data_IF_670967770017
#
_entry.id   IF_670967770017
#
_cell.length_a   1.000
_cell.length_b   1.000
_cell.length_c   1.000
_cell.angle_alpha   90.00
_cell.angle_beta   90.00
_cell.angle_gamma   90.00
#
_symmetry.space_group_name_H-M   'P 1'
#
loop_
_entity.id
_entity.type
_entity.pdbx_description
1 polymer ?
#
# COMPACT_ATOMS: atom_id res chain seq x y z
N UNK A 1 -8.07 -11.32 -25.66
CA UNK A 1 -6.87 -11.50 -26.37
C UNK A 1 -6.16 -11.53 -24.79
N UNK A 2 -4.56 -12.89 -24.98
CA UNK A 2 -4.02 -13.36 -23.55
C UNK A 2 -2.79 -12.90 -24.00
N UNK A 3 -2.27 -12.20 -22.97
CA UNK A 3 -0.45 -11.46 -22.82
C UNK A 3 -0.14 -12.08 -22.23
N UNK A 4 1.39 -12.20 -22.72
CA UNK A 4 2.49 -12.90 -21.58
C UNK A 4 2.81 -11.70 -20.81
N UNK A 5 3.65 -12.02 -19.86
CA UNK A 5 4.28 -11.19 -18.94
C UNK A 5 4.99 -9.69 -18.86
N UNK A 6 5.84 -10.21 -20.02
CA UNK A 6 6.77 -8.87 -21.10
C UNK A 6 5.40 -7.90 -21.73
N UNK A 7 4.92 -8.43 -22.30
CA UNK A 7 3.64 -8.07 -23.04
C UNK A 7 3.17 -7.24 -21.96
N UNK A 8 2.17 -7.55 -21.11
CA UNK A 8 1.52 -6.68 -19.97
C UNK A 8 2.10 -5.85 -19.56
N UNK A 9 3.69 -5.68 -19.01
CA UNK A 9 4.10 -4.84 -18.27
C UNK A 9 3.99 -3.66 -19.67
N UNK A 10 4.40 -4.02 -20.92
CA UNK A 10 4.95 -2.58 -21.77
C UNK A 10 3.48 -2.26 -21.86
N UNK A 11 2.61 -2.92 -21.98
CA UNK A 11 1.02 -2.88 -22.27
C UNK A 11 0.67 -1.55 -21.33
N UNK A 12 1.16 -1.64 -20.34
CA UNK A 12 0.57 -1.17 -18.93
C UNK A 12 1.08 -0.24 -18.06
N UNK A 13 2.31 -0.14 -18.75
CA UNK A 13 3.40 0.26 -18.15
C UNK A 13 4.33 0.37 -16.51
N UNK A 14 3.40 -0.73 -16.17
CA UNK A 14 4.15 -1.80 -14.64
C UNK A 14 4.69 -2.06 -14.70
N UNK A 15 5.15 -2.39 -12.92
CA UNK A 15 5.87 -3.59 -12.80
C UNK A 15 5.47 -5.12 -13.49
N UNK A 16 6.01 -6.39 -13.38
CA UNK A 16 5.22 -7.35 -12.83
C UNK A 16 4.48 -7.69 -11.27
N UNK A 17 5.52 -7.09 -10.65
CA UNK A 17 5.15 -7.32 -8.92
C UNK A 17 3.20 -6.18 -8.98
N UNK A 18 3.27 -5.15 -9.51
CA UNK A 18 2.17 -4.76 -9.79
C UNK A 18 0.97 -5.74 -10.56
N UNK A 19 0.85 -5.86 -11.37
CA UNK A 19 0.51 -7.30 -12.32
C UNK A 19 0.00 -8.40 -11.33
N UNK A 20 0.58 -8.86 -10.54
CA UNK A 20 0.28 -9.86 -9.24
C UNK A 20 -0.18 -9.60 -7.80
N UNK A 21 -0.50 -7.59 -7.53
CA UNK A 21 -0.89 -7.51 -6.87
C UNK A 21 -2.06 -7.31 -7.74
N UNK A 22 -2.58 -6.87 -8.65
CA UNK A 22 -3.64 -6.39 -9.05
C UNK A 22 -4.50 -8.08 -9.34
N UNK A 23 -4.02 -8.86 -9.60
CA UNK A 23 -4.30 -10.58 -9.79
C UNK A 23 -4.95 -10.83 -8.29
N UNK A 24 -3.84 -10.77 -7.34
CA UNK A 24 -4.22 -11.03 -5.71
C UNK A 24 -5.21 -9.88 -5.41
N UNK A 25 -5.78 -9.10 -5.89
CA UNK A 25 -7.24 -8.66 -5.28
C UNK A 25 -8.16 -8.56 -6.59
N UNK A 26 -8.38 -9.75 -7.60
CA UNK A 26 -9.07 -9.89 -7.87
C UNK A 26 -9.30 -9.36 -9.86
N UNK A 27 -8.53 -8.23 -9.92
CA UNK A 27 -8.37 -7.04 -10.48
C UNK A 27 -8.72 -7.98 -12.36
N UNK A 28 -7.12 -8.83 -12.49
CA UNK A 28 -6.87 -9.20 -13.48
C UNK A 28 -7.05 -10.82 -13.54
N UNK A 29 -7.77 -11.00 -14.72
CA UNK A 29 -7.75 -12.17 -14.88
C UNK A 29 -6.30 -13.15 -15.97
N UNK A 30 -6.31 -13.86 -15.11
CA UNK A 30 -5.13 -14.91 -15.76
C UNK A 30 -4.81 -16.17 -15.66
N UNK A 31 -4.50 -17.14 -17.15
CA UNK A 31 -4.57 -18.36 -17.26
C UNK A 31 -3.16 -19.03 -17.26
N UNK A 32 -3.05 -20.39 -17.34
CA UNK A 32 -1.92 -21.05 -17.29
C UNK A 32 -2.00 -21.49 -19.07
N UNK A 33 -0.35 -21.12 -19.97
CA UNK A 33 -0.25 -22.09 -20.76
C UNK A 33 -0.31 -24.02 -20.36
N UNK A 34 0.16 -24.31 -21.72
CA UNK A 34 0.27 -25.84 -21.49
C UNK A 34 1.90 -25.49 -21.53
N UNK A 35 2.46 -25.01 -21.32
CA UNK A 35 3.96 -24.75 -20.64
C UNK A 35 4.35 -24.08 -19.59
N UNK A 36 3.38 -24.18 -19.02
CA UNK A 36 3.12 -23.51 -17.57
C UNK A 36 3.38 -21.95 -17.23
N UNK A 37 3.63 -21.12 -18.42
CA UNK A 37 3.72 -19.92 -18.26
C UNK A 37 2.25 -19.34 -17.66
N UNK A 38 2.35 -17.99 -16.88
CA UNK A 38 1.14 -17.54 -16.59
C UNK A 38 0.70 -16.27 -18.15
N UNK A 39 -0.37 -16.14 -18.44
CA UNK A 39 -0.78 -15.27 -19.40
C UNK A 39 -1.94 -14.43 -18.90
N UNK A 40 -2.56 -13.00 -19.25
CA UNK A 40 -2.93 -12.42 -18.68
C UNK A 40 -4.15 -11.27 -19.52
N UNK A 41 -5.46 -11.59 -19.17
CA UNK A 41 -6.25 -11.07 -20.27
C UNK A 41 -6.25 -9.59 -20.38
N UNK A 42 -5.99 -9.07 -21.72
CA UNK A 42 -5.97 -7.82 -21.72
C UNK A 42 -7.21 -6.81 -21.36
N UNK A 43 -8.14 -7.08 -21.57
CA UNK A 43 -9.14 -6.46 -21.21
C UNK A 43 -9.12 -6.16 -19.88
N UNK A 44 -9.25 -7.05 -18.98
CA UNK A 44 -9.26 -7.10 -17.68
C UNK A 44 -7.80 -5.95 -16.98
N UNK A 45 -6.73 -6.43 -18.16
CA UNK A 45 -5.49 -5.45 -18.01
C UNK A 45 -5.39 -3.86 -18.17
N UNK A 46 -6.44 -3.85 -18.74
CA UNK A 46 -6.68 -2.36 -19.27
C UNK A 46 -7.54 -1.77 -18.06
N UNK A 47 -8.82 -2.19 -17.83
CA UNK A 47 -9.76 -2.12 -17.18
C UNK A 47 -8.93 -1.81 -15.37
N UNK A 48 -7.79 -2.47 -15.47
CA UNK A 48 -7.17 -2.27 -13.82
C UNK A 48 -6.35 -0.83 -14.06
N UNK A 49 -6.02 -0.47 -15.23
CA UNK A 49 -5.09 0.01 -15.46
C UNK A 49 -5.94 1.41 -15.09
N UNK A 50 -6.96 1.44 -15.81
CA UNK A 50 -7.68 2.50 -16.08
C UNK A 50 -8.69 3.23 -14.51
N UNK A 51 -9.11 1.98 -13.77
CA UNK A 51 -8.98 1.84 -11.80
C UNK A 51 -8.13 2.51 -10.89
N UNK A 52 -6.76 1.93 -11.58
CA UNK A 52 -5.48 2.43 -10.98
C UNK A 52 -5.35 3.90 -11.14
N UNK A 53 -5.28 4.39 -12.28
CA UNK A 53 -5.43 5.67 -12.29
C UNK A 53 -6.27 7.05 -11.69
N UNK A 54 -8.04 6.25 -11.72
CA UNK A 54 -8.62 7.11 -11.28
C UNK A 54 -8.32 7.25 -9.53
N UNK A 55 -7.82 6.15 -9.11
CA UNK A 55 -7.68 5.87 -7.64
C UNK A 55 -5.99 7.11 -7.46
N UNK A 56 -5.11 7.49 -8.18
CA UNK A 56 -4.67 8.13 -7.83
C UNK A 56 -5.13 9.46 -8.16
N UNK A 57 -5.48 9.74 -8.77
CA UNK A 57 -6.39 10.71 -9.28
C UNK A 57 -7.19 10.83 -7.82
N UNK A 58 -8.24 10.11 -7.25
CA UNK A 58 -8.64 10.69 -6.40
C UNK A 58 -7.89 10.48 -5.09
N UNK A 59 -6.76 9.97 -4.86
CA UNK A 59 -5.86 10.93 -3.65
C UNK A 59 -5.17 11.94 -3.63
N UNK A 60 -4.84 12.12 -5.19
CA UNK A 60 -4.44 13.46 -5.51
C UNK A 60 -5.43 14.99 -4.91
N UNK A 61 -6.57 14.46 -5.03
CA UNK A 61 -7.99 15.33 -4.74
C UNK A 61 -7.79 15.32 -3.19
N UNK A 62 -7.67 14.17 -2.23
CA UNK A 62 -7.93 13.83 -0.83
C UNK A 62 -6.52 14.63 -0.13
N UNK A 63 -5.57 14.39 -0.51
CA UNK A 63 -4.52 15.37 -0.07
C UNK A 63 -4.64 16.53 -0.29
N UNK A 64 -5.23 17.54 -0.52
CA UNK A 64 -5.57 18.88 -0.31
C UNK A 64 -6.80 19.30 0.98
N UNK A 65 -6.81 18.81 2.21
CA UNK A 65 -6.54 19.42 3.46
C UNK A 65 -6.64 18.25 4.75
N UNK A 66 -5.40 18.86 5.42
CA UNK A 66 -4.49 18.48 6.76
C UNK A 66 -3.92 17.01 6.68
N UNK A 67 -2.39 16.98 7.43
CA UNK A 67 -2.59 17.47 8.67
C UNK A 67 -0.57 17.44 9.19
N UNK A 68 -0.37 18.64 8.91
CA UNK A 68 0.66 18.78 9.72
C UNK A 68 0.12 18.91 10.99
N UNK A 69 0.74 17.85 12.39
CA UNK A 69 1.21 18.53 13.15
C UNK A 69 2.00 16.84 13.77
N UNK A 70 2.72 17.87 14.69
CA UNK A 70 4.46 17.20 15.45
C UNK A 70 4.38 15.84 16.32
N UNK A 71 4.99 14.81 16.00
CA UNK A 71 5.10 14.08 16.56
C UNK A 71 6.89 14.53 17.52
N UNK A 72 6.36 15.53 18.58
CA UNK A 72 7.32 16.27 19.17
C UNK A 72 8.27 14.64 20.50
N UNK A 73 8.99 14.61 20.11
CA UNK A 73 8.96 13.91 21.17
C UNK A 73 9.04 14.45 23.21
N UNK A 74 8.39 14.46 23.57
CA UNK A 74 8.41 14.88 24.81
C UNK A 74 8.84 13.93 25.67
N UNK A 75 10.16 14.56 25.92
CA UNK A 75 11.08 14.05 26.67
C UNK A 75 10.79 13.93 28.18
N UNK A 76 10.17 13.24 28.87
CA UNK A 76 9.60 13.03 29.94
C UNK A 76 11.01 13.38 31.14
N UNK A 77 11.50 14.33 31.09
CA UNK A 77 12.13 15.26 32.08
C UNK A 77 11.36 15.86 33.21
N UNK A 78 10.88 14.96 34.21
CA UNK A 78 10.32 15.23 35.26
C UNK A 78 10.02 13.64 36.64
N UNK A 79 11.27 13.54 36.04
CA UNK A 79 11.67 12.53 36.76
C UNK A 79 12.33 13.23 38.24
N UNK A 80 12.51 14.42 38.74
CA UNK A 80 13.83 15.09 39.85
C UNK A 80 12.72 16.60 40.12
N UNK A 81 12.82 16.51 41.28
CA UNK A 81 11.77 17.93 42.10
C UNK A 81 10.26 17.27 42.45
N UNK A 82 10.71 16.09 44.00
CA UNK A 82 9.86 16.75 45.06
C UNK A 82 10.03 15.68 45.75
N UNK A 83 10.64 16.01 46.84
CA UNK A 83 11.32 15.21 47.89
C UNK A 83 10.05 14.96 48.60
N UNK A 84 9.55 13.86 49.57
CA UNK A 84 9.00 13.33 50.85
C UNK A 84 9.45 11.95 50.51
N UNK A 85 9.93 11.46 51.63
CA UNK A 85 10.10 10.27 52.20
C UNK A 85 8.81 9.75 53.33
N UNK A 86 8.40 9.11 53.49
CA UNK A 86 7.72 8.74 54.81
C UNK A 86 8.10 7.10 54.39
N UNK A 87 8.78 6.71 55.57
CA UNK A 87 9.10 5.46 56.37
C UNK A 87 7.56 4.18 56.31
N UNK A 88 7.73 3.50 56.46
CA UNK A 88 6.50 1.96 56.06
C UNK A 88 5.61 2.17 57.45
N UNK A 89 4.48 1.38 57.88
CA UNK A 89 4.93 0.00 58.19
C UNK A 89 3.86 -0.96 57.29
N UNK A 90 4.79 -2.33 57.25
CA UNK A 90 4.47 -3.52 57.25
C UNK A 90 2.43 -3.88 57.80
N UNK A 91 1.71 -4.87 57.11
CA UNK A 91 1.03 -5.59 57.33
C UNK A 91 0.95 -6.70 56.71
#
# INVERSE_FOLDING_TARGET
MWLNQHEAMRLTGRSLATLYAWRAKGWVKTAKTVSGRRVFDKATLLKALDMAEEAKANQRITAGAGRGNRGKWITSKSALENGALPLEPYD
#
